data_IF_983097827818
#
_entry.id   IF_983097827818
#
_cell.length_a   1.000
_cell.length_b   1.000
_cell.length_c   1.000
_cell.angle_alpha   90.00
_cell.angle_beta   90.00
_cell.angle_gamma   90.00
#
_symmetry.space_group_name_H-M   'P 1'
#
loop_
_entity.id
_entity.type
_entity.pdbx_description
1 polymer ?
#
# COMPACT_ATOMS: atom_id res chain seq x y z
N UNK A 1 7.73 24.25 8.59
CA UNK A 1 9.03 24.13 7.49
C UNK A 1 8.56 22.89 7.02
N UNK A 2 8.58 22.35 5.81
CA UNK A 2 8.57 20.82 6.05
C UNK A 2 10.46 20.63 5.21
N UNK A 3 10.97 19.32 5.70
CA UNK A 3 12.19 19.22 5.54
C UNK A 3 12.27 18.44 4.58
N UNK A 4 13.39 19.27 3.52
CA UNK A 4 13.80 18.71 2.36
C UNK A 4 13.69 17.52 2.20
N UNK A 5 14.56 16.69 3.04
CA UNK A 5 14.50 15.06 2.79
C UNK A 5 13.69 14.51 3.02
N UNK A 6 12.34 14.48 3.70
CA UNK A 6 11.12 13.74 3.64
C UNK A 6 10.25 13.51 2.42
N UNK A 7 10.85 14.47 1.06
CA UNK A 7 9.87 14.42 -0.08
C UNK A 7 10.22 13.38 -1.15
N UNK A 8 11.31 12.98 -1.09
CA UNK A 8 11.93 11.63 -1.85
C UNK A 8 11.15 10.31 -1.72
N UNK A 9 10.54 10.11 -0.30
CA UNK A 9 10.02 9.27 0.83
C UNK A 9 8.62 9.50 0.31
N UNK A 10 7.74 10.94 0.36
CA UNK A 10 6.30 11.21 0.41
C UNK A 10 6.13 10.58 -1.40
N UNK A 11 7.18 11.09 -2.07
CA UNK A 11 6.95 10.85 -3.51
C UNK A 11 6.97 9.09 -3.76
N UNK A 12 7.70 8.20 -2.94
CA UNK A 12 7.84 6.92 -3.16
C UNK A 12 6.74 6.27 -2.94
N UNK A 13 6.47 6.91 -1.35
CA UNK A 13 5.07 6.75 -0.84
C UNK A 13 3.83 6.89 -1.78
N UNK A 14 3.87 7.57 -2.58
CA UNK A 14 2.92 7.68 -3.31
C UNK A 14 2.47 6.58 -4.50
N UNK A 15 4.04 7.26 -5.30
CA UNK A 15 4.27 5.93 -6.27
C UNK A 15 3.52 4.65 -5.78
N UNK A 16 4.01 3.97 -4.48
CA UNK A 16 4.06 2.42 -4.00
C UNK A 16 2.19 2.53 -3.87
N UNK A 17 1.40 3.37 -3.63
CA UNK A 17 0.33 3.44 -3.61
C UNK A 17 -0.44 3.39 -4.37
N UNK A 18 0.27 4.18 -6.29
CA UNK A 18 -0.53 4.18 -7.14
C UNK A 18 -0.06 2.64 -7.81
N UNK A 19 0.63 1.98 -7.74
CA UNK A 19 1.22 0.70 -7.67
C UNK A 19 0.29 -0.21 -7.22
N UNK A 20 0.25 0.12 -5.75
CA UNK A 20 -0.91 -1.21 -5.47
C UNK A 20 -2.20 -0.95 -6.23
N UNK A 21 -2.77 0.16 -6.23
CA UNK A 21 -4.12 0.23 -6.82
C UNK A 21 -4.06 -0.21 -8.51
N UNK A 22 -3.22 0.20 -9.27
CA UNK A 22 -2.92 -0.65 -10.62
C UNK A 22 -2.88 -1.98 -10.52
N UNK A 23 -2.20 -2.74 -9.74
CA UNK A 23 -1.66 -3.91 -9.93
C UNK A 23 -1.95 -4.95 -8.23
N UNK A 24 -2.11 -4.49 -7.40
CA UNK A 24 -2.15 -5.62 -6.15
C UNK A 24 -3.53 -5.26 -5.38
N UNK A 25 -4.26 -4.52 -6.17
CA UNK A 25 -5.73 -4.23 -5.32
C UNK A 25 -6.84 -5.40 -5.33
N UNK A 26 -6.61 -5.58 -6.55
CA UNK A 26 -7.56 -6.95 -7.18
C UNK A 26 -6.99 -8.20 -5.92
N UNK A 27 -5.92 -8.82 -6.28
CA UNK A 27 -5.14 -9.78 -5.52
C UNK A 27 -5.44 -9.52 -4.05
N UNK A 28 -5.27 -8.26 -3.59
CA UNK A 28 -5.30 -8.08 -1.85
C UNK A 28 -6.91 -8.60 -1.68
N UNK A 29 -7.65 -7.28 -2.18
CA UNK A 29 -9.28 -7.92 -2.29
C UNK A 29 -9.78 -9.48 -2.33
N UNK A 30 -9.27 -10.02 -3.15
CA UNK A 30 -9.82 -11.47 -3.55
C UNK A 30 -8.75 -12.56 -2.13
N UNK A 31 -7.61 -11.80 -2.16
CA UNK A 31 -6.91 -13.16 -1.26
C UNK A 31 -7.46 -12.87 0.58
N UNK A 32 -7.82 -11.25 0.58
CA UNK A 32 -8.43 -10.95 1.94
C UNK A 32 -9.56 -11.73 2.29
N UNK A 33 -10.64 -11.45 0.95
CA UNK A 33 -11.41 -11.95 1.12
C UNK A 33 -11.92 -13.91 1.38
N UNK A 34 -11.00 -14.17 0.73
CA UNK A 34 -10.53 -15.74 0.73
C UNK A 34 -10.23 -15.77 2.57
N UNK A 35 -9.58 -15.37 2.53
CA UNK A 35 -9.41 -15.68 3.99
C UNK A 35 -10.55 -15.79 5.16
N UNK A 36 -11.14 -14.46 4.61
CA UNK A 36 -12.57 -14.24 5.07
C UNK A 36 -13.70 -15.18 5.49
N UNK A 37 -13.86 -15.92 4.19
CA UNK A 37 -14.38 -16.90 3.75
C UNK A 37 -14.05 -18.35 4.15
N UNK A 38 -12.80 -18.42 4.50
CA UNK A 38 -12.04 -19.72 5.76
C UNK A 38 -12.85 -19.37 7.09
N UNK A 39 -12.43 -18.17 7.17
CA UNK A 39 -12.92 -17.79 9.02
C UNK A 39 -13.86 -18.13 9.12
N UNK A 40 -14.87 -17.40 8.16
CA UNK A 40 -16.15 -18.04 8.62
C UNK A 40 -16.90 -19.48 8.40
N UNK A 41 -16.25 -20.52 7.76
CA UNK A 41 -16.27 -21.35 7.63
C UNK A 41 -15.93 -22.40 9.18
N UNK A 42 -15.01 -21.80 9.56
CA UNK A 42 -14.26 -22.16 10.67
C UNK A 42 -14.69 -21.58 11.97
N UNK A 43 -15.85 -20.60 11.99
CA UNK A 43 -16.54 -20.39 12.73
C UNK A 43 -17.82 -21.00 12.42
N UNK A 44 -18.49 -20.91 11.89
CA UNK A 44 -19.83 -20.94 11.22
C UNK A 44 -20.19 -22.50 10.76
N UNK A 45 -19.03 -23.62 10.87
CA UNK A 45 -18.78 -24.37 9.79
C UNK A 45 -19.12 -24.76 8.31
N UNK A 46 -19.04 -25.73 7.99
CA UNK A 46 -18.86 -25.69 6.49
C UNK A 46 -20.14 -26.57 6.15
N UNK A 47 -20.90 -26.69 4.80
CA UNK A 47 -20.88 -25.44 3.83
C UNK A 47 -21.67 -23.77 4.79
N UNK A 48 -20.68 -22.99 4.24
CA UNK A 48 -20.94 -21.44 4.48
C UNK A 48 -22.49 -20.97 3.71
N UNK A 49 -23.25 -20.81 4.80
CA UNK A 49 -24.41 -20.52 4.31
C UNK A 49 -24.49 -18.38 4.34
N UNK A 50 -24.11 -17.70 3.57
CA UNK A 50 -24.59 -16.08 3.29
C UNK A 50 -25.60 -15.51 4.05
N UNK A 51 -25.27 -15.75 5.39
CA UNK A 51 -26.00 -14.90 6.80
C UNK A 51 -25.27 -13.65 6.96
N UNK A 52 -25.81 -12.56 7.06
CA UNK A 52 -25.53 -11.15 7.35
C UNK A 52 -24.13 -11.41 7.99
N UNK A 53 -23.96 -12.26 9.25
CA UNK A 53 -22.32 -12.48 9.99
C UNK A 53 -21.31 -12.97 9.48
N UNK A 54 -21.46 -14.24 8.56
CA UNK A 54 -20.69 -14.17 7.30
C UNK A 54 -20.45 -13.45 6.61
N UNK A 55 -21.21 -12.56 5.82
CA UNK A 55 -20.81 -11.75 4.82
C UNK A 55 -20.14 -10.46 5.86
N UNK A 56 -20.45 -10.00 6.82
CA UNK A 56 -19.52 -9.38 7.19
C UNK A 56 -18.28 -9.52 7.71
N UNK A 57 -18.01 -11.21 8.13
CA UNK A 57 -16.96 -11.71 8.44
C UNK A 57 -15.77 -11.64 6.89
N UNK A 58 -16.79 -12.02 5.62
CA UNK A 58 -15.93 -11.91 4.48
C UNK A 58 -15.41 -10.30 4.50
N UNK A 59 -16.30 -9.30 4.30
CA UNK A 59 -16.05 -8.00 4.12
C UNK A 59 -14.47 -7.47 5.46
N UNK A 60 -14.76 -7.99 6.18
CA UNK A 60 -13.50 -7.67 7.04
C UNK A 60 -12.40 -8.05 6.69
N UNK A 61 -12.33 -9.24 6.53
CA UNK A 61 -11.46 -10.23 5.66
C UNK A 61 -10.73 -9.46 4.47
N UNK A 62 -11.79 -9.25 3.64
CA UNK A 62 -11.22 -8.20 2.65
C UNK A 62 -10.64 -6.53 2.94
N UNK A 63 -11.14 -5.66 4.18
CA UNK A 63 -10.58 -4.65 4.19
C UNK A 63 -9.40 -5.02 5.36
N UNK A 64 -8.98 -6.30 5.81
CA UNK A 64 -8.07 -6.41 6.22
C UNK A 64 -7.07 -6.81 5.35
N UNK A 65 -6.91 -7.67 4.00
CA UNK A 65 -6.34 -7.87 3.21
C UNK A 65 -5.81 -6.85 2.70
N UNK A 66 -6.95 -5.60 2.37
CA UNK A 66 -6.53 -4.63 1.18
C UNK A 66 -5.35 -3.72 2.17
N UNK A 67 -6.09 -3.58 3.48
CA UNK A 67 -5.28 -2.34 4.47
C UNK A 67 -3.94 -3.20 4.71
N UNK A 68 -3.82 -4.37 4.44
CA UNK A 68 -2.54 -4.98 5.04
C UNK A 68 -0.99 -5.06 3.62
N UNK A 69 -2.01 -5.18 2.75
CA UNK A 69 -1.22 -4.60 1.53
C UNK A 69 -0.39 -3.26 1.06
N UNK A 70 -1.62 -2.77 1.03
CA UNK A 70 -1.73 -1.43 0.75
C UNK A 70 -0.36 -0.49 1.91
N UNK A 71 -0.12 -0.72 3.15
CA UNK A 71 0.79 -0.56 4.47
C UNK A 71 2.09 -0.97 3.77
N UNK A 72 2.29 -2.08 3.40
CA UNK A 72 3.36 -2.29 2.75
C UNK A 72 3.99 -1.86 1.52
N UNK A 73 2.99 -1.48 0.72
CA UNK A 73 3.05 -1.00 -0.79
C UNK A 73 3.52 1.21 -0.49
N UNK A 74 2.64 1.24 0.71
CA UNK A 74 3.00 2.46 0.67
C UNK A 74 4.34 2.87 1.88
N UNK A 75 4.63 1.97 2.87
CA UNK A 75 5.82 1.90 3.68
C UNK A 75 7.62 1.25 2.36
N UNK A 76 6.83 0.58 1.77
CA UNK A 76 7.83 0.29 1.01
C UNK A 76 8.42 0.95 0.12
N UNK A 77 7.37 1.58 -1.00
CA UNK A 77 7.50 2.49 -1.69
C UNK A 77 8.36 4.00 -0.71
N UNK A 78 7.66 4.14 0.16
CA UNK A 78 8.50 5.33 0.90
C UNK A 78 9.73 5.02 1.63
N UNK A 79 10.35 3.36 1.76
CA UNK A 79 11.66 3.25 1.96
C UNK A 79 12.51 3.39 0.52
N UNK A 80 12.10 2.95 -0.34
CA UNK A 80 12.38 2.92 -2.19
C UNK A 80 12.66 4.34 -2.13
N UNK A 81 11.88 5.50 -2.27
CA UNK A 81 11.87 6.26 -2.87
C UNK A 81 12.85 7.42 -1.73
N UNK A 82 13.33 7.31 -0.57
CA UNK A 82 14.17 7.51 0.66
C UNK A 82 15.10 6.64 0.18
N UNK A 83 15.49 5.53 -0.26
CA UNK A 83 17.09 4.72 -0.53
C UNK A 83 17.66 6.14 -1.90
N UNK A 84 16.58 6.11 -3.07
CA UNK A 84 16.25 6.77 -4.18
C UNK A 84 17.43 8.13 -3.79
N UNK A 85 16.49 9.17 -2.81
CA UNK A 85 16.91 10.20 -2.74
C UNK A 85 18.56 9.93 -2.07
N UNK A 86 18.39 9.60 -1.23
CA UNK A 86 19.75 9.55 -0.45
C UNK A 86 20.48 9.55 -1.32
N UNK A 87 20.60 8.22 -2.44
CA UNK A 87 21.88 7.51 -3.58
C UNK A 87 22.18 9.04 -4.60
N UNK A 88 21.09 9.79 -4.81
CA UNK A 88 20.91 10.66 -5.91
C UNK A 88 21.55 12.43 -4.95
N UNK A 89 21.22 12.08 -3.57
CA UNK A 89 21.94 12.98 -2.88
C UNK A 89 23.50 12.82 -2.59
N UNK A 90 24.04 11.91 -2.31
CA UNK A 90 25.10 11.63 -2.29
C UNK A 90 26.04 11.60 -3.57
N UNK A 91 25.42 12.23 -4.81
CA UNK A 91 26.20 12.35 -6.01
C UNK A 91 25.97 13.76 -6.50
N UNK A 92 25.03 14.54 -5.81
CA UNK A 92 24.90 15.54 -6.40
C UNK A 92 25.70 16.98 -5.30
N UNK A 93 26.70 17.08 -5.63
CA UNK A 93 26.76 18.92 -4.61
C UNK A 93 26.54 20.05 -4.82
N UNK A 94 26.22 20.43 -3.72
CA UNK A 94 25.52 21.65 -3.38
C UNK A 94 25.38 22.65 -4.64
N UNK A 95 24.49 23.46 -5.38
CA UNK A 95 24.55 24.55 -5.89
C UNK A 95 24.13 24.53 -7.63
N UNK A 96 23.00 24.92 -8.17
CA UNK A 96 22.69 25.67 -9.18
C UNK A 96 22.74 25.20 -10.25
N UNK A 97 21.52 24.80 -10.79
CA UNK A 97 21.05 25.20 -11.86
C UNK A 97 19.83 24.56 -13.02
N UNK A 98 18.87 24.41 -12.38
CA UNK A 98 17.54 24.93 -13.48
C UNK A 98 16.40 25.71 -12.86
N UNK A 99 17.00 26.83 -12.74
CA UNK A 99 16.29 28.32 -13.07
C UNK A 99 15.36 28.43 -14.77
N UNK A 100 14.33 29.16 -14.19
CA UNK A 100 13.68 29.93 -15.89
C UNK A 100 13.76 29.68 -16.80
N UNK A 101 13.06 29.49 -17.53
CA UNK A 101 12.35 30.30 -18.85
C UNK A 101 10.81 29.64 -19.50
N UNK A 102 9.47 30.40 -18.74
CA UNK A 102 8.53 30.86 -19.37
C UNK A 102 7.92 32.00 -18.59
#
# INVERSE_FOLDING_TARGET
MANKNKVPALVGAGIGLAVFLAVALLPALLYGGYAGVLLAGGIFGTPVTASIGVKALIVFGMVLGVTAVASLFAVGGAAAGAAVGALLGATTPASKKAEEKA
#
